data_IF_839924938832
#
_entry.id   IF_839924938832
#
_cell.length_a   1.000
_cell.length_b   1.000
_cell.length_c   1.000
_cell.angle_alpha   90.00
_cell.angle_beta   90.00
_cell.angle_gamma   90.00
#
_symmetry.space_group_name_H-M   'P 1'
#
loop_
_entity.id
_entity.type
_entity.pdbx_description
1 polymer ?
#
# COMPACT_ATOMS: atom_id res chain seq x y z
N UNK A 1 -37.15 -2.95 9.50
CA UNK A 1 -35.39 -2.43 10.01
C UNK A 1 -35.32 -2.32 11.14
N UNK A 2 -35.77 -2.52 12.34
CA UNK A 2 -35.25 -3.10 14.00
C UNK A 2 -34.30 -4.07 13.76
N UNK A 3 -34.81 -5.06 13.29
CA UNK A 3 -34.33 -6.55 13.55
C UNK A 3 -32.76 -6.73 12.69
N UNK A 4 -32.17 -5.74 12.53
CA UNK A 4 -31.21 -5.76 12.11
C UNK A 4 -29.80 -5.12 13.27
N UNK A 5 -29.92 -4.03 14.31
CA UNK A 5 -29.40 -4.06 14.74
C UNK A 5 -28.37 -4.63 16.02
N UNK A 6 -29.57 -5.72 16.35
CA UNK A 6 -28.64 -6.72 16.87
C UNK A 6 -27.52 -7.56 16.57
N UNK A 7 -28.14 -7.67 15.08
CA UNK A 7 -26.75 -8.66 14.25
C UNK A 7 -25.93 -8.24 13.86
N UNK A 8 -26.16 -6.47 13.13
CA UNK A 8 -24.95 -5.91 13.15
C UNK A 8 -23.97 -5.71 14.41
N UNK A 9 -24.51 -5.57 16.12
CA UNK A 9 -23.82 -5.12 17.22
C UNK A 9 -23.09 -6.85 17.05
N UNK A 10 -23.53 -8.07 17.01
CA UNK A 10 -22.53 -9.30 17.06
C UNK A 10 -21.65 -9.39 15.73
N UNK A 11 -22.16 -8.43 14.65
CA UNK A 11 -20.77 -8.66 13.85
C UNK A 11 -19.59 -7.65 14.30
N UNK A 12 -19.96 -6.94 14.89
CA UNK A 12 -19.01 -5.64 15.17
C UNK A 12 -17.78 -6.69 16.64
N UNK A 13 -18.89 -6.97 16.88
CA UNK A 13 -18.41 -7.38 18.61
C UNK A 13 -17.55 -9.04 17.79
N UNK A 14 -17.12 -9.14 16.87
CA UNK A 14 -15.80 -9.85 16.47
C UNK A 14 -14.48 -9.72 16.83
N UNK A 15 -13.73 -10.73 17.30
CA UNK A 15 -12.61 -10.89 17.71
C UNK A 15 -11.49 -9.81 16.98
N UNK A 16 -11.88 -10.06 15.69
CA UNK A 16 -10.60 -9.79 14.66
C UNK A 16 -10.86 -8.24 14.57
N UNK A 17 -12.57 -7.57 14.60
CA UNK A 17 -13.25 -6.17 14.20
C UNK A 17 -12.36 -6.14 15.56
N UNK A 18 -12.28 -6.20 17.06
CA UNK A 18 -11.83 -5.59 18.27
C UNK A 18 -10.85 -5.20 18.33
N UNK A 19 -9.83 -6.41 17.90
CA UNK A 19 -8.24 -5.78 17.31
C UNK A 19 -8.25 -4.40 17.00
N UNK A 20 -9.16 -4.48 15.78
CA UNK A 20 -8.87 -2.95 14.93
C UNK A 20 -9.26 -2.10 15.67
N UNK A 21 -10.40 -1.88 16.56
CA UNK A 21 -11.29 -0.99 17.39
C UNK A 21 -9.68 -0.87 18.70
N UNK A 22 -9.03 -1.50 19.10
CA UNK A 22 -8.01 -1.43 19.77
C UNK A 22 -7.13 -0.46 19.67
N UNK A 23 -6.78 -1.16 18.09
CA UNK A 23 -5.68 -0.06 17.00
C UNK A 23 -6.04 1.12 16.91
N UNK A 24 -7.33 1.46 16.80
CA UNK A 24 -7.94 2.98 16.49
C UNK A 24 -7.94 3.84 17.74
N UNK A 25 -8.32 3.36 18.95
CA UNK A 25 -7.99 3.79 20.48
C UNK A 25 -6.18 4.02 20.59
N UNK A 26 -5.35 3.04 19.92
CA UNK A 26 -3.90 3.64 20.50
C UNK A 26 -3.74 4.66 19.08
N UNK A 27 -4.46 4.87 18.48
CA UNK A 27 -4.38 6.09 16.89
C UNK A 27 -3.27 5.16 16.01
N UNK A 28 -3.40 4.41 15.76
CA UNK A 28 -2.43 3.58 15.25
C UNK A 28 -3.09 3.19 13.72
N UNK A 29 -4.25 2.86 13.47
CA UNK A 29 -5.44 2.76 12.64
C UNK A 29 -6.29 3.96 12.88
N UNK A 30 -7.02 4.37 11.48
CA UNK A 30 -7.78 5.50 11.67
C UNK A 30 -9.38 4.65 11.26
N UNK A 31 -9.43 3.62 10.48
CA UNK A 31 -10.55 2.59 10.12
C UNK A 31 -10.75 1.71 10.27
N UNK A 32 -11.97 0.89 10.33
CA UNK A 32 -12.30 -0.62 10.70
C UNK A 32 -12.47 -1.26 9.06
N UNK A 33 -12.05 -2.23 8.49
CA UNK A 33 -12.21 -2.82 7.60
C UNK A 33 -12.92 -3.99 8.11
N UNK A 34 -14.30 -4.12 7.30
CA UNK A 34 -15.11 -5.45 7.21
C UNK A 34 -14.93 -6.18 5.90
N UNK A 35 -14.81 -7.67 5.82
CA UNK A 35 -14.58 -8.18 5.24
C UNK A 35 -16.34 -8.37 4.29
N UNK A 36 -16.29 -8.29 3.43
CA UNK A 36 -18.10 -8.76 3.02
C UNK A 36 -18.29 -10.38 2.96
N UNK A 37 -17.02 -11.01 2.99
CA UNK A 37 -16.96 -12.82 2.49
C UNK A 37 -17.07 -13.04 4.04
N UNK A 38 -17.05 -12.67 5.43
CA UNK A 38 -17.48 -13.20 6.33
C UNK A 38 -18.24 -13.35 7.29
N UNK A 39 -19.13 -11.38 6.48
CA UNK A 39 -20.61 -11.22 6.67
C UNK A 39 -21.54 -11.98 5.79
N UNK A 40 -21.23 -12.53 4.78
CA UNK A 40 -21.66 -13.47 3.63
C UNK A 40 -21.97 -14.47 4.86
N UNK A 41 -20.82 -15.29 5.10
CA UNK A 41 -21.17 -16.35 5.45
C UNK A 41 -21.89 -16.36 7.24
N UNK A 42 -22.39 -15.02 8.23
CA UNK A 42 -22.98 -14.98 9.33
C UNK A 42 -24.33 -15.00 8.51
N UNK A 43 -24.53 -14.02 7.83
CA UNK A 43 -25.84 -13.24 7.55
C UNK A 43 -25.70 -13.50 6.22
N UNK A 44 -26.10 -13.97 5.03
CA UNK A 44 -25.75 -13.71 3.45
C UNK A 44 -26.93 -12.49 3.27
N UNK A 45 -28.25 -12.50 3.76
CA UNK A 45 -29.23 -11.28 3.54
C UNK A 45 -28.20 -9.88 3.83
N UNK A 46 -28.18 -9.88 4.48
CA UNK A 46 -27.11 -8.51 5.31
C UNK A 46 -26.15 -8.14 4.47
N UNK A 47 -25.24 -9.52 4.06
CA UNK A 47 -23.90 -8.96 2.55
C UNK A 47 -24.95 -8.50 0.86
N UNK A 48 -26.37 -8.94 1.00
CA UNK A 48 -26.58 -8.49 -0.37
C UNK A 48 -27.74 -7.51 -0.07
N UNK A 49 -27.91 -6.99 1.26
CA UNK A 49 -28.66 -5.65 1.92
C UNK A 49 -27.54 -4.51 1.59
N UNK A 50 -26.30 -4.23 2.20
CA UNK A 50 -25.25 -4.13 1.70
C UNK A 50 -24.59 -3.68 0.24
N UNK A 51 -25.02 -4.46 -0.32
CA UNK A 51 -24.83 -4.07 -1.99
C UNK A 51 -25.86 -3.18 -2.78
N UNK A 52 -27.21 -3.87 -2.24
CA UNK A 52 -27.93 -3.20 -3.23
C UNK A 52 -28.34 -1.93 -2.23
N UNK A 53 -28.59 -1.44 -0.96
CA UNK A 53 -28.63 -0.35 -0.34
C UNK A 53 -27.99 0.19 0.51
N UNK A 54 -26.77 0.71 0.92
CA UNK A 54 -25.66 0.81 1.57
C UNK A 54 -26.27 1.79 2.30
N UNK A 55 -26.80 3.39 1.72
CA UNK A 55 -26.25 4.53 2.13
C UNK A 55 -27.54 4.64 3.93
N UNK A 56 -28.86 3.60 3.87
CA UNK A 56 -29.31 3.29 4.83
C UNK A 56 -28.42 2.30 6.37
N UNK A 57 -28.37 1.39 5.72
CA UNK A 57 -27.36 0.86 6.41
C UNK A 57 -25.93 1.34 7.14
N UNK A 58 -25.30 2.03 6.26
CA UNK A 58 -24.04 2.55 6.76
C UNK A 58 -23.93 3.57 7.69
N UNK A 59 -25.36 3.98 7.91
CA UNK A 59 -25.48 4.73 9.25
C UNK A 59 -25.71 3.66 10.64
N UNK A 60 -26.36 2.71 10.61
CA UNK A 60 -26.61 1.75 11.35
C UNK A 60 -25.01 1.00 12.12
N UNK A 61 -24.37 1.13 11.01
CA UNK A 61 -22.87 0.31 11.45
C UNK A 61 -22.13 1.57 11.55
N UNK A 62 -22.47 2.89 12.11
CA UNK A 62 -21.60 3.91 12.46
C UNK A 62 -21.97 3.71 13.62
N UNK A 63 -23.26 4.11 13.70
CA UNK A 63 -24.25 3.67 15.49
C UNK A 63 -23.95 2.39 16.13
N UNK A 64 -23.52 1.56 15.50
CA UNK A 64 -23.09 0.35 16.54
C UNK A 64 -21.31 0.10 16.20
N UNK A 65 -20.83 0.92 15.13
CA UNK A 65 -19.23 0.59 16.26
C UNK A 65 -18.86 1.52 17.06
N UNK A 66 -19.95 2.75 16.84
CA UNK A 66 -19.35 3.85 18.17
C UNK A 66 -20.30 3.40 19.40
N UNK A 67 -20.94 2.22 19.75
CA UNK A 67 -21.50 2.04 20.83
C UNK A 67 -20.42 0.59 20.98
N UNK A 68 -19.78 -0.25 20.41
CA UNK A 68 -18.81 -0.94 20.22
C UNK A 68 -17.32 -0.39 20.94
N UNK A 69 -17.24 0.86 20.72
CA UNK A 69 -16.02 1.68 20.66
C UNK A 69 -16.13 1.94 21.83
N UNK A 70 -16.90 2.48 22.77
CA UNK A 70 -17.56 3.10 24.04
C UNK A 70 -17.46 2.14 24.69
N UNK A 71 -17.79 0.71 24.53
CA UNK A 71 -17.84 -0.34 25.01
C UNK A 71 -16.52 -0.90 25.64
N UNK A 72 -15.22 -0.89 24.46
CA UNK A 72 -14.44 -1.20 24.79
C UNK A 72 -13.47 -0.25 25.89
N UNK A 73 -13.47 1.00 25.15
CA UNK A 73 -13.09 2.04 25.56
C UNK A 73 -13.27 1.46 27.41
N UNK A 74 -14.64 1.79 27.89
CA UNK A 74 -14.73 1.85 29.25
C UNK A 74 -14.35 0.28 30.05
N UNK A 75 -14.33 -0.93 28.77
CA UNK A 75 -13.76 -1.89 30.01
C UNK A 75 -12.41 -2.14 29.78
N UNK A 76 -11.24 -1.26 29.27
CA UNK A 76 -9.60 -1.09 29.10
C UNK A 76 -10.05 0.30 29.61
N UNK A 77 -9.98 0.94 30.20
CA UNK A 77 -9.39 2.37 30.65
C UNK A 77 -8.16 2.49 30.63
N UNK A 78 -6.95 3.01 29.33
CA UNK A 78 -5.64 3.29 29.56
C UNK A 78 -5.54 4.56 28.93
N UNK A 79 -4.38 5.25 29.42
CA UNK A 79 -3.79 6.64 29.17
C UNK A 79 -3.69 6.48 27.68
N UNK A 80 -3.21 5.54 27.30
CA UNK A 80 -2.83 5.68 25.90
C UNK A 80 -4.02 5.38 25.11
N UNK A 81 -5.03 5.34 25.47
CA UNK A 81 -6.44 4.99 24.37
C UNK A 81 -7.49 6.37 24.55
N UNK A 82 -7.30 7.03 23.79
CA UNK A 82 -8.34 8.13 23.36
C UNK A 82 -9.18 7.71 22.10
N UNK A 83 -10.61 8.13 22.83
CA UNK A 83 -11.89 7.95 22.07
C UNK A 83 -11.95 9.08 21.25
N UNK A 84 -12.12 8.84 20.17
CA UNK A 84 -12.17 9.66 18.84
C UNK A 84 -13.07 10.51 18.85
N UNK A 85 -12.79 12.08 18.73
CA UNK A 85 -14.29 12.62 18.58
C UNK A 85 -14.93 12.77 17.21
N UNK A 86 -16.01 11.70 17.20
CA UNK A 86 -16.85 11.43 15.91
C UNK A 86 -17.34 10.68 15.22
N UNK A 87 -17.65 10.07 14.30
CA UNK A 87 -18.17 8.82 13.39
C UNK A 87 -16.92 7.98 12.98
N UNK A 88 -16.81 6.89 13.80
CA UNK A 88 -14.85 6.06 13.20
C UNK A 88 -15.60 5.66 11.88
N UNK A 89 -14.49 6.08 10.58
CA UNK A 89 -14.68 5.91 9.51
C UNK A 89 -14.55 4.38 9.48
N UNK A 90 -15.39 3.59 8.44
CA UNK A 90 -15.13 1.90 8.11
C UNK A 90 -15.13 1.94 6.45
N UNK A 91 -14.61 0.45 6.29
CA UNK A 91 -14.65 0.42 4.92
C UNK A 91 -15.20 -1.45 4.46
N UNK A 92 -15.80 -1.84 3.22
CA UNK A 92 -15.98 -2.50 3.01
C UNK A 92 -14.71 -3.43 2.10
N UNK A 93 -14.04 -4.60 2.26
CA UNK A 93 -13.59 -5.21 1.49
C UNK A 93 -14.23 -6.95 0.90
N UNK A 94 -13.60 -7.90 -0.11
CA UNK A 94 -14.24 -8.91 -0.12
C UNK A 94 -14.67 -8.83 -1.55
N UNK A 95 -15.38 -9.87 -2.02
CA UNK A 95 -16.16 -10.20 -3.43
C UNK A 95 -17.36 -9.56 -3.70
N UNK A 96 -17.64 -9.11 -4.67
CA UNK A 96 -18.56 -7.99 -4.65
C UNK A 96 -19.04 -8.84 -5.80
N UNK A 97 -18.85 -10.09 -6.45
CA UNK A 97 -19.40 -11.01 -7.94
C UNK A 97 -19.42 -9.51 -8.83
N UNK A 98 -20.59 -9.63 -9.68
CA UNK A 98 -21.40 -9.05 -10.91
C UNK A 98 -21.33 -7.40 -10.39
N UNK A 99 -20.82 -7.20 -9.02
CA UNK A 99 -20.67 -5.44 -9.00
C UNK A 99 -19.35 -5.10 -8.89
N UNK A 100 -18.42 -5.97 -9.36
CA UNK A 100 -17.12 -6.30 -9.62
C UNK A 100 -17.10 -5.55 -11.26
N UNK A 101 -16.72 -4.61 -11.69
CA UNK A 101 -16.88 -3.86 -12.79
C UNK A 101 -15.62 -2.93 -13.55
N UNK A 102 -15.39 -2.76 -14.79
CA UNK A 102 -14.36 -1.42 -15.15
C UNK A 102 -15.11 -0.11 -14.95
N UNK A 103 -14.40 1.15 -15.50
CA UNK A 103 -14.90 2.36 -15.47
C UNK A 103 -16.40 2.09 -16.67
N UNK A 104 -15.99 1.34 -17.49
CA UNK A 104 -16.76 0.99 -18.91
C UNK A 104 -17.85 0.22 -18.37
N UNK A 105 -17.94 -0.85 -17.56
CA UNK A 105 -18.88 -1.63 -17.41
C UNK A 105 -19.84 -1.08 -16.09
N UNK A 106 -19.65 0.08 -15.49
CA UNK A 106 -20.66 0.93 -14.71
C UNK A 106 -21.80 1.54 -15.58
N UNK A 107 -22.90 1.00 -15.26
CA UNK A 107 -24.16 1.29 -15.71
C UNK A 107 -25.19 1.72 -14.62
N UNK A 108 -26.47 2.65 -15.34
CA UNK A 108 -27.57 3.07 -14.33
C UNK A 108 -27.70 2.05 -13.36
N UNK A 109 -27.60 0.93 -13.83
CA UNK A 109 -27.96 -0.21 -12.73
C UNK A 109 -27.49 -0.58 -11.65
N UNK A 110 -26.15 0.05 -11.59
CA UNK A 110 -25.49 0.36 -10.21
C UNK A 110 -25.38 1.98 -9.43
N UNK A 111 -26.63 2.69 -10.10
CA UNK A 111 -26.48 4.02 -8.86
C UNK A 111 -27.41 3.37 -7.80
N UNK A 112 -27.10 3.85 -6.52
CA UNK A 112 -27.44 3.68 -5.46
C UNK A 112 -26.84 2.72 -4.92
N UNK A 113 -26.02 2.07 -5.34
CA UNK A 113 -25.82 0.63 -4.55
C UNK A 113 -23.89 0.13 -4.64
N UNK A 114 -23.68 -0.63 -4.02
CA UNK A 114 -21.82 -0.29 -3.63
C UNK A 114 -21.39 -1.32 -4.64
N UNK A 115 -20.08 -0.99 -5.12
CA UNK A 115 -19.63 -1.21 -6.50
C UNK A 115 -18.28 -1.34 -5.78
N UNK A 116 -17.34 -2.25 -6.60
CA UNK A 116 -15.57 -2.13 -6.49
C UNK A 116 -15.42 -2.19 -8.30
N UNK A 117 -14.22 -1.51 -8.16
CA UNK A 117 -13.99 -0.55 -9.81
C UNK A 117 -12.67 -0.74 -9.24
N UNK A 118 -12.08 -1.28 -10.58
CA UNK A 118 -10.64 -1.54 -10.71
C UNK A 118 -9.88 -0.88 -11.81
N UNK A 119 -8.84 0.11 -11.68
CA UNK A 119 -8.33 0.78 -12.93
C UNK A 119 -7.26 1.52 -11.99
N UNK A 120 -6.67 2.46 -13.25
CA UNK A 120 -5.29 3.17 -13.25
C UNK A 120 -5.61 4.74 -12.44
N UNK A 121 -4.88 5.16 -11.93
CA UNK A 121 -5.25 6.76 -11.44
C UNK A 121 -4.27 7.57 -12.50
N UNK A 122 -5.51 8.36 -13.04
CA UNK A 122 -4.44 9.57 -13.93
C UNK A 122 -4.62 10.58 -13.69
N UNK A 123 -5.43 11.00 -12.91
CA UNK A 123 -5.63 12.43 -12.36
C UNK A 123 -5.82 12.92 -11.03
N UNK A 124 -5.33 13.34 -10.24
CA UNK A 124 -5.45 13.50 -8.53
C UNK A 124 -5.53 14.77 -8.21
N UNK A 125 -6.65 15.17 -7.90
CA UNK A 125 -6.53 17.03 -7.68
C UNK A 125 -5.81 17.26 -5.78
N UNK A 126 -5.69 18.67 -6.03
CA UNK A 126 -5.64 19.22 -4.68
C UNK A 126 -6.01 18.64 -3.44
N UNK A 127 -5.94 17.93 -2.41
CA UNK A 127 -6.35 18.25 -1.18
C UNK A 127 -7.01 19.58 -0.68
N UNK A 128 -8.42 19.78 -0.56
CA UNK A 128 -8.94 20.84 -0.20
C UNK A 128 -10.68 20.78 1.49
N UNK A 129 -10.11 21.30 2.07
CA UNK A 129 -11.33 21.35 3.34
C UNK A 129 -12.28 21.52 2.98
N UNK A 130 -13.51 20.42 3.47
CA UNK A 130 -14.76 20.73 3.51
C UNK A 130 -15.51 21.08 4.69
N UNK A 131 -16.02 21.98 4.55
CA UNK A 131 -17.22 21.85 6.03
C UNK A 131 -17.93 20.87 6.06
N UNK A 132 -17.99 20.65 7.12
CA UNK A 132 -19.14 19.62 7.76
C UNK A 132 -20.09 19.81 8.59
N UNK A 133 -19.55 20.48 9.64
CA UNK A 133 -20.51 21.46 10.49
C UNK A 133 -19.85 22.68 10.84
N UNK A 134 -20.35 23.85 10.88
CA UNK A 134 -20.79 25.24 11.58
C UNK A 134 -20.93 25.39 13.14
N UNK A 135 -20.00 26.22 13.92
CA UNK A 135 -20.45 26.56 15.30
C UNK A 135 -20.80 27.99 15.15
N UNK A 136 -21.44 28.21 15.53
CA UNK A 136 -22.12 29.19 15.46
C UNK A 136 -22.13 30.18 17.21
N UNK A 137 -21.96 31.62 17.50
CA UNK A 137 -22.29 31.57 18.64
C UNK A 137 -23.29 33.26 18.55
N UNK A 138 -24.23 33.19 19.28
CA UNK A 138 -25.34 34.23 19.21
C UNK A 138 -24.97 35.24 20.93
N UNK A 139 -24.45 36.29 19.76
CA UNK A 139 -23.65 37.33 21.65
C UNK A 139 -25.29 37.51 22.43
N UNK A 140 -26.19 37.98 21.69
CA UNK A 140 -27.67 37.76 22.30
C UNK A 140 -28.23 37.22 23.19
N UNK A 141 -28.11 36.09 22.75
CA UNK A 141 -28.89 34.81 23.82
C UNK A 141 -27.37 33.69 24.34
N UNK A 142 -26.41 34.46 23.95
CA UNK A 142 -25.42 33.46 24.88
C UNK A 142 -25.23 32.30 24.35
N UNK A 143 -26.04 31.85 23.46
CA UNK A 143 -26.36 30.14 22.91
C UNK A 143 -25.05 29.99 21.67
N UNK A 144 -24.81 28.86 21.91
CA UNK A 144 -23.88 28.48 20.14
C UNK A 144 -24.89 27.03 19.79
N UNK A 145 -25.12 27.58 18.61
CA UNK A 145 -25.80 26.89 17.23
C UNK A 145 -24.79 25.95 16.39
N UNK A 146 -25.52 24.96 16.15
CA UNK A 146 -24.80 24.25 15.50
C UNK A 146 -25.10 23.48 14.05
N UNK A 147 -24.81 23.94 13.33
CA UNK A 147 -25.32 23.51 11.69
C UNK A 147 -24.30 22.31 11.17
N UNK A 148 -25.21 21.39 10.56
CA UNK A 148 -24.27 20.02 10.07
C UNK A 148 -24.84 20.67 8.50
N UNK A 149 -23.30 20.23 7.79
CA UNK A 149 -23.95 20.31 6.41
C UNK A 149 -23.83 19.10 5.39
N UNK A 150 -25.10 18.46 4.76
CA UNK A 150 -24.81 17.81 3.70
C UNK A 150 -25.34 18.10 2.65
N UNK A 151 -24.17 17.12 1.32
CA UNK A 151 -23.82 17.98 -0.06
C UNK A 151 -24.42 16.46 -0.38
N UNK A 152 -24.67 16.46 -1.98
CA UNK A 152 -24.57 15.13 -3.27
C UNK A 152 -23.66 14.50 -3.05
N UNK A 153 -22.37 15.13 -2.17
CA UNK A 153 -21.31 14.26 -2.06
C UNK A 153 -21.12 13.53 -0.90
N UNK A 154 -22.53 13.36 -0.11
CA UNK A 154 -22.26 12.79 1.18
C UNK A 154 -23.04 12.09 1.39
N UNK A 155 -22.46 11.15 2.51
CA UNK A 155 -23.46 9.48 2.59
C UNK A 155 -24.17 9.46 3.45
N UNK A 156 -24.21 11.42 3.56
CA UNK A 156 -25.96 11.35 4.88
C UNK A 156 -26.65 12.11 4.80
N UNK A 157 -27.82 11.53 4.75
CA UNK A 157 -29.12 12.51 4.89
C UNK A 157 -29.30 13.16 3.97
N UNK A 158 -30.42 14.25 3.61
CA UNK A 158 -31.08 14.87 2.37
C UNK A 158 -29.94 16.43 2.55
N UNK A 159 -29.18 16.43 1.18
CA UNK A 159 -28.43 17.43 0.80
C UNK A 159 -29.16 18.58 1.85
N UNK A 160 -27.93 19.30 2.34
CA UNK A 160 -28.50 21.08 3.40
C UNK A 160 -28.41 21.66 2.04
N UNK A 161 -29.02 23.29 2.69
CA UNK A 161 -29.41 24.35 2.01
C UNK A 161 -27.25 24.61 2.65
N UNK A 162 -26.00 24.94 1.66
CA UNK A 162 -25.16 25.30 1.00
C UNK A 162 -24.58 26.79 1.97
N UNK A 163 -26.24 27.85 1.99
CA UNK A 163 -25.88 29.00 3.12
C UNK A 163 -25.37 29.04 4.30
N UNK A 164 -24.57 29.50 4.89
CA UNK A 164 -24.30 29.53 5.98
C UNK A 164 -25.30 30.67 6.71
N UNK A 165 -25.76 30.35 8.03
CA UNK A 165 -26.63 31.05 8.96
C UNK A 165 -26.24 32.48 9.00
N UNK A 166 -26.85 33.53 9.04
CA UNK A 166 -25.99 34.21 9.85
C UNK A 166 -26.80 35.18 10.64
N UNK A 167 -27.96 34.91 10.71
CA UNK A 167 -29.37 34.97 11.76
C UNK A 167 -30.32 34.08 12.42
N UNK A 168 -30.55 34.10 13.50
CA UNK A 168 -30.97 33.39 14.62
C UNK A 168 -32.56 33.22 13.94
N UNK A 169 -33.23 32.08 14.48
CA UNK A 169 -34.90 32.30 14.04
C UNK A 169 -35.21 33.84 14.72
N UNK A 170 -34.76 34.48 15.57
CA UNK A 170 -35.74 35.48 16.41
C UNK A 170 -34.84 36.51 15.66
N UNK A 171 -34.08 36.62 14.65
CA UNK A 171 -33.41 37.89 13.99
C UNK A 171 -32.05 38.35 14.70
N UNK A 172 -31.12 37.88 15.49
CA UNK A 172 -30.16 38.16 16.13
C UNK A 172 -28.81 37.80 15.27
N UNK A 173 -27.96 38.42 15.03
CA UNK A 173 -26.88 37.85 14.54
C UNK A 173 -25.70 36.61 14.76
N UNK A 174 -25.41 35.76 14.25
CA UNK A 174 -24.99 34.82 14.09
C UNK A 174 -23.22 34.88 14.13
N UNK A 175 -22.20 34.84 15.13
CA UNK A 175 -21.10 35.04 14.83
C UNK A 175 -20.31 33.84 14.19
N UNK A 176 -20.18 33.28 13.28
CA UNK A 176 -19.08 32.01 12.74
C UNK A 176 -17.91 31.78 13.93
N UNK A 177 -17.57 30.57 14.45
CA UNK A 177 -16.82 30.17 15.29
C UNK A 177 -16.09 29.11 14.38
N UNK A 178 -14.91 29.57 13.61
CA UNK A 178 -13.97 28.85 12.49
C UNK A 178 -13.14 27.58 13.44
N UNK A 179 -12.76 28.24 15.04
CA UNK A 179 -12.28 27.36 15.75
C UNK A 179 -12.65 25.87 16.28
N UNK A 180 -13.85 26.06 16.34
CA UNK A 180 -15.01 24.88 16.87
C UNK A 180 -15.81 24.41 15.48
N UNK A 181 -15.49 24.48 14.54
CA UNK A 181 -16.06 24.43 13.13
C UNK A 181 -15.66 22.64 12.47
N UNK A 182 -16.01 22.16 12.32
CA UNK A 182 -15.67 20.93 11.72
C UNK A 182 -15.40 20.97 10.14
N UNK A 183 -13.79 20.48 9.77
CA UNK A 183 -13.62 20.40 8.49
C UNK A 183 -13.24 18.80 8.00
N UNK A 184 -13.66 18.40 6.95
CA UNK A 184 -13.31 17.21 5.99
C UNK A 184 -12.41 17.29 5.23
N UNK A 185 -11.00 16.66 4.92
CA UNK A 185 -10.61 16.46 3.74
C UNK A 185 -11.55 15.87 2.25
N UNK A 186 -11.01 17.09 1.42
CA UNK A 186 -12.10 16.59 0.44
C UNK A 186 -10.83 16.40 -0.65
N UNK A 187 -11.01 15.07 -1.41
CA UNK A 187 -10.20 15.08 -3.11
C UNK A 187 -10.84 14.54 -3.69
N UNK A 188 -10.98 15.26 -5.23
CA UNK A 188 -11.99 14.42 -6.42
C UNK A 188 -10.42 13.54 -6.91
N UNK A 189 -10.53 12.45 -7.48
CA UNK A 189 -9.79 11.54 -7.89
C UNK A 189 -10.20 10.90 -9.54
N UNK A 190 -9.93 10.86 -10.84
CA UNK A 190 -9.80 10.36 -11.96
C UNK A 190 -9.47 8.48 -12.05
N UNK A 191 -10.23 7.90 -11.97
CA UNK A 191 -9.71 6.43 -12.37
C UNK A 191 -10.26 5.97 -13.99
N UNK A 192 -8.87 5.64 -14.58
CA UNK A 192 -8.92 5.00 -16.11
C UNK A 192 -9.05 3.65 -15.91
N UNK A 193 -9.53 2.95 -16.73
CA UNK A 193 -9.71 1.34 -17.02
C UNK A 193 -8.40 1.05 -17.06
N UNK A 194 -7.69 -0.20 -17.06
CA UNK A 194 -6.25 -0.86 -17.11
C UNK A 194 -6.51 -1.11 -18.75
N UNK A 195 -5.45 -0.37 -19.37
CA UNK A 195 -5.23 -0.62 -21.10
C UNK A 195 -5.13 -1.82 -21.30
N UNK A 196 -5.04 -3.03 -20.50
CA UNK A 196 -4.88 -4.34 -20.84
C UNK A 196 -6.16 -5.02 -20.76
N UNK A 197 -6.90 -4.43 -20.19
CA UNK A 197 -8.57 -5.11 -20.44
C UNK A 197 -9.08 -3.93 -21.23
N UNK A 198 -9.12 -2.70 -21.60
CA UNK A 198 -9.54 -1.85 -22.42
C UNK A 198 -9.42 -2.81 -23.95
N UNK A 199 -10.69 -3.10 -24.44
CA UNK A 199 -10.58 -3.53 -26.04
C UNK A 199 -10.38 -2.85 -26.65
N UNK A 200 -9.24 -3.63 -27.95
CA UNK A 200 -8.40 -3.13 -29.10
C UNK A 200 -9.17 -1.91 -29.90
N UNK A 201 -8.75 -0.78 -30.13
CA UNK A 201 -9.80 0.11 -30.77
C UNK A 201 -10.54 0.95 -30.54
N UNK A 202 -11.22 0.85 -29.14
CA UNK A 202 -11.86 1.28 -28.61
C UNK A 202 -10.85 2.77 -27.36
N UNK A 203 -11.36 3.67 -26.90
CA UNK A 203 -11.41 4.63 -26.05
C UNK A 203 -11.33 3.94 -25.08
N UNK A 204 -10.30 4.43 -24.12
CA UNK A 204 -10.25 3.95 -22.44
C UNK A 204 -11.70 4.81 -21.59
N UNK A 205 -12.14 4.40 -21.14
CA UNK A 205 -13.22 5.09 -20.34
C UNK A 205 -12.28 5.60 -19.20
N UNK A 206 -13.23 7.02 -18.45
CA UNK A 206 -12.43 7.27 -17.22
C UNK A 206 -13.83 7.53 -16.37
N UNK A 207 -13.87 7.55 -15.00
CA UNK A 207 -14.94 8.05 -14.06
C UNK A 207 -13.99 8.63 -12.69
N UNK A 208 -15.07 9.66 -12.40
CA UNK A 208 -14.47 10.56 -11.35
C UNK A 208 -14.65 9.84 -10.38
N UNK A 209 -13.87 9.91 -8.93
CA UNK A 209 -14.15 9.37 -7.90
C UNK A 209 -13.85 10.49 -6.57
N UNK A 210 -15.04 10.19 -5.79
CA UNK A 210 -14.39 11.43 -4.47
C UNK A 210 -13.80 10.04 -3.53
N UNK A 211 -12.90 10.86 -2.67
CA UNK A 211 -12.21 10.75 -1.87
C UNK A 211 -12.28 11.65 -0.69
N UNK A 212 -12.52 10.71 0.75
CA UNK A 212 -12.95 11.69 2.20
C UNK A 212 -12.14 11.15 3.14
N UNK A 213 -11.72 11.96 4.04
CA UNK A 213 -11.53 12.23 5.34
C UNK A 213 -9.74 11.40 5.19
N UNK A 214 -9.85 10.29 5.71
CA UNK A 214 -8.11 9.50 6.03
C UNK A 214 -8.37 8.81 4.55
N UNK A 215 -9.13 8.50 3.22
CA UNK A 215 -9.08 8.58 2.12
C UNK A 215 -7.85 9.16 1.08
N UNK A 216 -8.04 10.58 1.84
CA UNK A 216 -6.87 11.43 0.82
C UNK A 216 -5.97 11.15 0.89
N UNK A 217 -5.21 11.09 -0.14
CA UNK A 217 -4.02 11.56 -0.66
C UNK A 217 -3.30 9.86 0.00
N UNK A 218 -3.85 9.02 -0.17
CA UNK A 218 -3.47 7.93 -0.12
C UNK A 218 -3.02 6.77 -1.62
N UNK A 219 -3.67 7.46 -2.97
CA UNK A 219 -3.16 7.08 -4.17
C UNK A 219 -2.33 8.32 -4.70
N UNK A 220 -1.52 7.69 -5.62
CA UNK A 220 -0.77 8.69 -6.67
C UNK A 220 -1.19 8.56 -7.98
N UNK A 221 -0.93 9.37 -9.23
CA UNK A 221 -1.64 9.54 -10.46
C UNK A 221 -0.58 8.02 -11.08
N UNK A 222 -0.40 7.20 -11.55
CA UNK A 222 -0.33 5.91 -12.20
C UNK A 222 -0.41 4.58 -11.22
N UNK A 223 -0.52 4.45 -10.31
CA UNK A 223 -1.38 3.78 -9.27
C UNK A 223 -2.20 3.05 -9.76
N UNK A 224 -2.07 1.48 -9.52
CA UNK A 224 -3.38 0.78 -10.35
C UNK A 224 -3.80 0.30 -8.84
N UNK A 225 -5.21 0.37 -9.14
CA UNK A 225 -6.22 0.27 -7.49
C UNK A 225 -7.47 0.19 -7.57
N UNK A 226 -7.83 -1.11 -6.78
CA UNK A 226 -9.15 -1.71 -6.21
C UNK A 226 -9.78 -0.12 -5.41
N UNK A 227 -11.27 0.22 -5.91
CA UNK A 227 -11.95 0.97 -5.12
C UNK A 227 -13.17 0.72 -5.03
N UNK A 228 -13.91 0.16 -4.02
CA UNK A 228 -14.93 -0.16 -3.16
C UNK A 228 -15.75 1.35 -2.94
N UNK A 229 -16.87 1.81 -3.47
CA UNK A 229 -18.02 2.78 -3.01
C UNK A 229 -19.06 2.92 -3.75
N UNK A 230 -19.78 3.84 -3.19
CA UNK A 230 -21.18 3.60 -3.62
C UNK A 230 -21.16 5.02 -4.94
N UNK A 231 -21.95 4.19 -5.48
CA UNK A 231 -22.23 4.56 -7.03
C UNK A 231 -23.40 5.19 -6.93
N UNK A 232 -23.06 7.36 -7.10
CA UNK A 232 -24.15 8.00 -6.91
C UNK A 232 -24.58 9.02 -8.91
N UNK A 233 -25.74 9.24 -9.31
CA UNK A 233 -25.31 9.47 -10.35
C UNK A 233 -25.64 11.68 -9.59
N UNK A 234 -25.10 12.36 -10.04
CA UNK A 234 -24.45 13.70 -9.19
C UNK A 234 -25.13 15.00 -10.68
N UNK A 235 -26.05 15.20 -9.82
CA UNK A 235 -26.67 16.74 -11.03
C UNK A 235 -25.86 18.24 -10.98
N UNK A 236 -25.24 18.11 -11.93
CA UNK A 236 -24.33 19.40 -12.20
C UNK A 236 -25.34 20.69 -12.19
N UNK A 237 -25.48 21.51 -11.40
CA UNK A 237 -26.30 22.42 -11.79
C UNK A 237 -25.42 23.81 -12.76
N UNK A 238 -26.28 23.77 -14.24
CA UNK A 238 -25.65 25.03 -14.66
C UNK A 238 -27.06 26.18 -14.25
N UNK A 239 -26.74 27.07 -13.56
CA UNK A 239 -27.92 27.77 -13.11
C UNK A 239 -28.98 27.66 -12.47
N UNK A 240 -30.19 28.30 -12.39
CA UNK A 240 -31.21 27.56 -11.38
C UNK A 240 -32.05 26.20 -12.07
N UNK A 241 -31.63 25.66 -13.45
CA UNK A 241 -32.66 24.05 -13.53
C UNK A 241 -31.24 23.43 -13.79
N UNK A 242 -31.67 22.09 -13.03
CA UNK A 242 -31.07 21.08 -12.64
C UNK A 242 -30.90 20.14 -14.37
N UNK A 243 -30.09 19.95 -14.82
CA UNK A 243 -29.70 18.78 -15.53
C UNK A 243 -30.28 17.58 -15.54
N UNK A 244 -31.13 16.91 -16.64
CA UNK A 244 -31.68 15.74 -16.26
C UNK A 244 -30.55 14.65 -16.51
N UNK A 245 -29.67 15.13 -17.18
CA UNK A 245 -28.41 14.04 -17.69
C UNK A 245 -27.24 14.49 -16.33
N UNK A 246 -27.44 12.78 -15.60
CA UNK A 246 -26.36 12.93 -14.41
C UNK A 246 -25.40 11.98 -15.02
N UNK A 247 -24.14 12.73 -14.37
CA UNK A 247 -23.16 11.99 -14.38
C UNK A 247 -22.70 10.93 -13.32
N UNK A 248 -22.28 9.77 -13.60
CA UNK A 248 -21.96 8.92 -12.25
C UNK A 248 -20.71 9.18 -11.85
N UNK A 249 -20.71 9.13 -10.40
CA UNK A 249 -19.62 9.65 -9.63
C UNK A 249 -19.89 8.30 -8.63
N UNK A 250 -18.42 8.17 -7.76
CA UNK A 250 -18.58 7.05 -6.72
C UNK A 250 -17.74 7.91 -5.61
N UNK A 251 -17.90 7.45 -4.78
CA UNK A 251 -18.05 8.08 -3.36
C UNK A 251 -17.14 6.80 -2.57
N UNK A 252 -15.86 7.20 -2.87
CA UNK A 252 -15.34 5.86 -1.80
C UNK A 252 -15.27 5.34 -0.65
N UNK A 253 -15.53 4.49 0.02
CA UNK A 253 -15.51 3.39 0.79
C UNK A 253 -14.26 2.97 1.46
N UNK A 254 -13.23 2.55 0.33
CA UNK A 254 -12.49 1.27 0.76
C UNK A 254 -11.35 1.98 -0.46
N UNK A 255 -10.04 2.49 -0.59
CA UNK A 255 -8.88 2.05 -1.48
C UNK A 255 -7.97 0.95 -1.00
N UNK A 256 -7.37 0.29 -1.85
CA UNK A 256 -6.55 -0.88 -2.02
C UNK A 256 -5.87 -0.52 -2.86
N UNK A 257 -4.37 0.04 -3.06
CA UNK A 257 -3.27 -0.22 -3.87
C UNK A 257 -3.14 -1.78 -4.10
N UNK A 258 -3.47 -2.04 -5.67
CA UNK A 258 -3.08 -3.82 -6.37
C UNK A 258 -1.18 -3.67 -6.06
N UNK A 259 -0.29 -2.85 -6.51
CA UNK A 259 1.16 -3.01 -6.03
C UNK A 259 1.87 -2.69 -4.62
N UNK A 260 1.01 -2.70 -3.57
CA UNK A 260 1.69 -2.26 -2.01
C UNK A 260 1.68 -3.88 -2.06
N UNK A 261 2.63 -5.02 -2.19
CA UNK A 261 3.64 -5.50 -1.52
C UNK A 261 3.89 -4.37 -0.54
N UNK A 262 3.80 -3.77 0.48
CA UNK A 262 4.29 -3.33 1.43
C UNK A 262 5.21 -4.23 1.45
N UNK A 263 6.28 -4.31 1.72
CA UNK A 263 7.46 -4.91 2.18
C UNK A 263 7.71 -4.48 3.80
N UNK A 264 6.88 -5.35 4.03
CA UNK A 264 6.33 -5.93 5.87
C UNK A 264 8.41 -4.58 6.18
N UNK A 265 8.06 -3.42 6.70
CA UNK A 265 9.22 -2.66 7.27
C UNK A 265 9.94 -4.33 7.97
N UNK A 266 11.04 -4.73 7.31
CA UNK A 266 11.94 -5.53 7.73
C UNK A 266 12.08 -5.47 9.33
N UNK A 267 11.87 -6.61 9.81
CA UNK A 267 11.97 -6.65 11.43
C UNK A 267 13.31 -6.33 11.58
N UNK A 268 14.08 -5.67 12.61
CA UNK A 268 15.13 -5.30 13.22
C UNK A 268 15.85 -6.29 13.32
N UNK A 269 15.89 -7.75 13.07
CA UNK A 269 15.87 -8.85 13.67
C UNK A 269 16.72 -9.60 11.78
N UNK A 270 15.98 -9.53 10.78
CA UNK A 270 16.08 -9.24 9.72
C UNK A 270 17.16 -8.23 8.82
N UNK A 271 17.03 -7.00 9.66
CA UNK A 271 18.06 -6.06 9.00
C UNK A 271 19.15 -6.56 9.68
N UNK A 272 19.29 -7.10 10.64
CA UNK A 272 20.65 -7.12 11.73
C UNK A 272 20.97 -8.98 10.96
N UNK A 273 20.29 -9.30 10.55
CA UNK A 273 20.44 -10.63 9.92
C UNK A 273 21.69 -10.75 8.57
N UNK A 274 20.63 -9.40 7.70
CA UNK A 274 21.18 -8.96 6.51
C UNK A 274 22.87 -7.83 6.02
N UNK A 275 22.78 -7.41 7.18
CA UNK A 275 24.14 -6.38 7.41
C UNK A 275 25.38 -7.61 7.74
N UNK A 276 24.76 -8.42 8.97
CA UNK A 276 26.28 -9.75 9.54
C UNK A 276 26.62 -10.18 8.14
N UNK A 277 25.88 -10.12 7.04
CA UNK A 277 26.11 -11.62 5.97
C UNK A 277 27.09 -10.36 5.03
N UNK A 278 26.33 -9.60 5.04
CA UNK A 278 27.01 -8.52 4.28
C UNK A 278 28.50 -8.39 4.26
N UNK A 279 28.66 -7.79 6.05
CA UNK A 279 29.88 -8.75 6.26
C UNK A 279 30.49 -9.72 6.40
N UNK A 280 30.36 -10.26 6.12
CA UNK A 280 31.05 -12.09 6.41
C UNK A 280 31.29 -12.33 4.81
N UNK A 281 30.37 -11.65 3.55
CA UNK A 281 30.82 -11.62 2.24
C UNK A 281 31.82 -10.94 1.93
N UNK A 282 31.86 -9.01 2.47
CA UNK A 282 33.30 -8.46 2.19
C UNK A 282 34.48 -9.20 2.89
N UNK A 283 34.44 -9.53 3.93
CA UNK A 283 35.70 -10.60 4.57
C UNK A 283 36.29 -11.65 3.56
N UNK A 284 35.13 -12.36 3.18
CA UNK A 284 35.24 -13.59 2.38
C UNK A 284 36.35 -13.14 0.91
N UNK A 285 35.87 -11.84 0.21
CA UNK A 285 36.78 -11.33 -0.91
C UNK A 285 38.09 -10.50 -0.79
N UNK A 286 37.98 -10.06 0.58
CA UNK A 286 39.73 -9.45 1.10
C UNK A 286 40.54 -10.88 0.91
N UNK A 287 39.90 -12.41 1.87
CA UNK A 287 41.03 -13.43 1.69
C UNK A 287 41.38 -13.66 0.69
N UNK A 288 40.24 -13.53 -0.78
CA UNK A 288 40.25 -14.50 -2.41
C UNK A 288 41.28 -13.49 -2.60
N UNK A 289 41.37 -12.23 -2.54
CA UNK A 289 42.60 -11.33 -3.31
C UNK A 289 43.79 -11.35 -2.91
N UNK A 290 44.48 -12.03 -1.49
CA UNK A 290 45.58 -12.12 -0.89
C UNK A 290 46.21 -13.55 -1.25
N UNK A 291 45.45 -14.32 -2.10
CA UNK A 291 46.23 -15.32 -2.51
C UNK A 291 46.68 -15.18 -4.22
N UNK A 292 46.30 -13.88 -5.25
CA UNK A 292 46.87 -13.80 -6.07
C UNK A 292 48.42 -13.01 -6.16
N UNK A 293 48.63 -12.83 -5.04
CA UNK A 293 49.60 -11.94 -5.19
C UNK A 293 50.93 -12.48 -4.85
N UNK A 294 50.92 -13.13 -4.49
CA UNK A 294 52.27 -13.90 -4.01
C UNK A 294 53.10 -15.03 -5.16
N UNK A 295 52.35 -15.54 -6.18
CA UNK A 295 53.01 -16.61 -7.15
C UNK A 295 53.76 -16.16 -8.13
N UNK A 296 54.10 -14.87 -8.30
CA UNK A 296 54.92 -14.66 -9.33
C UNK A 296 56.11 -13.43 -9.13
N UNK A 297 57.21 -13.54 -8.95
CA UNK A 297 58.30 -13.33 -8.98
C UNK A 297 59.97 -14.39 -8.92
N UNK A 298 60.39 -14.65 -9.78
CA UNK A 298 61.64 -15.35 -10.02
C UNK A 298 62.07 -16.51 -9.52
N UNK A 299 63.29 -17.29 -9.83
CA UNK A 299 64.20 -17.50 -10.91
C UNK A 299 64.25 -18.69 -11.52
N UNK A 300 64.89 -18.48 -12.96
CA UNK A 300 65.67 -19.04 -13.78
C UNK A 300 66.73 -19.68 -13.39
N UNK A 301 67.81 -20.46 -13.44
CA UNK A 301 68.78 -21.13 -13.92
C UNK A 301 69.73 -21.18 -13.17
N UNK A 302 70.53 -22.44 -13.16
CA UNK A 302 71.72 -23.47 -13.14
C UNK A 302 72.54 -23.94 -12.04
N UNK A 303 72.48 -25.36 -12.30
CA UNK A 303 74.01 -26.60 -11.66
C UNK A 303 74.50 -26.27 -10.64
N UNK A 304 74.96 -27.99 -10.70
CA UNK A 304 75.98 -28.35 -9.62
C UNK A 304 75.98 -28.87 -7.93
N UNK A 305 75.63 -30.34 -8.15
CA UNK A 305 76.33 -31.32 -7.14
C UNK A 305 76.42 -31.45 -5.46
N UNK A 306 76.19 -32.41 -5.29
CA UNK A 306 77.15 -32.99 -3.94
C UNK A 306 75.47 -33.65 -3.02
N UNK A 307 75.55 -34.93 -3.17
CA UNK A 307 75.29 -35.76 -1.57
C UNK A 307 75.17 -35.43 -0.14
N UNK A 308 73.88 -36.18 0.42
CA UNK A 308 74.38 -37.02 1.56
C UNK A 308 72.98 -37.66 2.40
N UNK A 309 72.68 -38.62 2.85
CA UNK A 309 71.91 -39.65 3.23
C UNK A 309 71.27 -39.22 4.45
N UNK A 310 69.83 -39.89 5.09
CA UNK A 310 69.38 -40.01 6.37
C UNK A 310 68.31 -39.28 6.91
N UNK A 311 67.44 -40.87 6.61
CA UNK A 311 66.17 -41.21 8.01
C UNK A 311 65.38 -40.56 8.73
N UNK A 312 64.18 -41.17 8.55
CA UNK A 312 63.27 -41.15 9.94
C UNK A 312 62.69 -40.51 10.72
N UNK A 313 61.63 -40.22 10.90
CA UNK A 313 60.81 -40.79 12.18
C UNK A 313 59.59 -40.25 12.30
N UNK A 314 58.43 -41.37 12.59
CA UNK A 314 56.99 -41.44 12.48
C UNK A 314 56.67 -41.36 14.27
N UNK A 315 55.67 -40.57 14.65
CA UNK A 315 54.98 -40.55 15.98
C UNK A 315 54.12 -40.38 16.04
N UNK A 316 53.23 -41.33 16.80
CA UNK A 316 51.50 -41.46 16.61
C UNK A 316 51.11 -40.80 17.87
N UNK A 317 50.23 -40.42 18.50
CA UNK A 317 49.63 -40.19 19.92
C UNK A 317 48.15 -39.78 19.57
N UNK A 318 46.63 -40.13 19.12
CA UNK A 318 46.24 -41.09 20.72
C UNK A 318 45.75 -40.62 21.52
N UNK A 319 44.23 -40.28 22.11
CA UNK A 319 43.34 -40.64 22.80
C UNK A 319 43.09 -39.80 23.90
N UNK A 320 41.71 -39.27 24.11
CA UNK A 320 41.04 -38.57 25.18
C UNK A 320 39.35 -38.93 25.04
N UNK A 321 38.59 -39.25 25.75
CA UNK A 321 37.31 -39.05 25.69
C UNK A 321 36.43 -38.77 26.97
N UNK A 322 35.53 -37.87 27.05
CA UNK A 322 34.44 -37.48 27.87
C UNK A 322 34.35 -36.61 28.93
N UNK A 323 33.65 -35.93 29.31
CA UNK A 323 32.73 -35.81 29.88
C UNK A 323 31.15 -34.56 30.09
N UNK A 324 30.24 -35.07 30.78
CA UNK A 324 29.18 -33.93 30.61
C UNK A 324 28.91 -33.06 31.84
N UNK A 325 28.28 -31.85 31.84
CA UNK A 325 27.40 -30.94 32.45
C UNK A 325 27.39 -29.58 32.42
N UNK A 326 26.65 -28.65 32.57
CA UNK A 326 25.25 -28.32 33.25
C UNK A 326 24.66 -27.33 32.24
N UNK A 327 23.24 -27.60 32.33
CA UNK A 327 22.44 -27.12 32.11
C UNK A 327 21.90 -25.47 33.26
N UNK A 328 21.48 -24.36 32.94
CA UNK A 328 20.58 -23.59 34.01
C UNK A 328 19.30 -23.19 33.12
N UNK A 329 18.17 -23.49 33.93
CA UNK A 329 16.78 -23.09 33.84
C UNK A 329 16.42 -21.65 34.27
N UNK A 330 16.12 -20.64 33.52
CA UNK A 330 15.60 -20.26 33.82
C UNK A 330 14.23 -19.43 33.35
N UNK A 331 12.98 -19.80 33.75
CA UNK A 331 11.82 -18.92 32.87
C UNK A 331 11.37 -17.76 32.79
N UNK A 332 11.14 -17.16 32.22
CA UNK A 332 10.00 -16.19 32.06
C UNK A 332 9.10 -16.46 30.54
N UNK A 333 7.95 -16.83 30.88
CA UNK A 333 6.58 -16.77 29.68
C UNK A 333 6.65 -15.21 28.90
N UNK A 334 7.44 -15.41 27.67
CA UNK A 334 6.90 -14.35 26.37
C UNK A 334 5.77 -15.25 25.39
N UNK A 335 4.87 -15.09 25.46
CA UNK A 335 3.57 -15.69 24.94
C UNK A 335 3.82 -15.67 23.37
N UNK A 336 4.52 -16.18 22.64
CA UNK A 336 4.55 -16.41 20.97
C UNK A 336 3.63 -15.98 20.71
N UNK A 337 3.18 -14.56 19.86
CA UNK A 337 2.40 -14.56 18.87
C UNK A 337 2.97 -15.29 17.69
N UNK A 338 2.15 -16.06 17.10
CA UNK A 338 2.63 -16.84 16.19
C UNK A 338 2.19 -15.91 14.92
N UNK A 339 2.84 -15.77 13.89
CA UNK A 339 3.23 -14.28 13.00
C UNK A 339 1.87 -15.58 11.58
N UNK A 340 1.54 -14.88 11.12
CA UNK A 340 0.40 -15.54 10.09
C UNK A 340 1.46 -16.50 9.12
N UNK A 341 0.35 -17.22 8.97
CA UNK A 341 1.30 -19.13 8.05
C UNK A 341 2.45 -18.26 6.64
N UNK A 342 1.95 -17.54 5.91
CA UNK A 342 2.66 -16.87 5.22
C UNK A 342 3.97 -16.52 5.19
N UNK A 343 3.95 -15.19 6.42
CA UNK A 343 5.70 -14.94 6.86
C UNK A 343 6.53 -16.23 7.31
N UNK A 344 6.14 -16.84 7.89
CA UNK A 344 6.14 -18.48 8.43
C UNK A 344 7.53 -18.86 7.23
N UNK A 345 6.64 -19.28 6.56
CA UNK A 345 7.23 -19.54 4.89
C UNK A 345 8.04 -19.14 4.52
N UNK A 346 7.89 -17.98 4.43
CA UNK A 346 8.85 -16.68 3.49
C UNK A 346 10.39 -17.03 4.43
N UNK A 347 10.69 -16.57 5.55
CA UNK A 347 11.64 -16.62 6.12
C UNK A 347 12.37 -17.84 6.31
N UNK A 348 11.64 -18.98 6.41
CA UNK A 348 12.28 -20.00 6.19
C UNK A 348 12.69 -20.61 4.59
N UNK A 349 12.24 -20.49 3.48
CA UNK A 349 12.89 -20.64 2.33
C UNK A 349 13.77 -19.54 1.97
N UNK A 350 13.71 -18.29 2.70
CA UNK A 350 14.87 -17.33 2.98
C UNK A 350 16.18 -18.29 3.15
N UNK A 351 16.25 -18.77 4.28
CA UNK A 351 16.99 -19.33 5.13
C UNK A 351 17.36 -20.72 4.02
N UNK A 352 16.63 -21.40 3.67
CA UNK A 352 17.30 -22.19 2.51
C UNK A 352 17.77 -21.75 1.33
N UNK A 353 17.35 -20.71 1.04
CA UNK A 353 18.09 -20.27 -0.41
C UNK A 353 19.69 -19.85 0.06
N UNK A 354 19.38 -19.15 1.55
CA UNK A 354 21.51 -18.02 1.46
C UNK A 354 22.87 -18.82 1.79
N UNK A 355 22.96 -20.22 0.98
CA UNK A 355 23.71 -20.50 0.97
C UNK A 355 24.31 -21.27 -0.75
N UNK A 356 23.39 -21.66 -1.22
CA UNK A 356 23.26 -21.60 -2.57
C UNK A 356 24.54 -20.54 -3.60
N UNK A 357 25.71 -21.02 -3.96
CA UNK A 357 26.48 -20.47 -5.03
C UNK A 357 26.04 -20.14 -6.12
N UNK A 358 24.70 -20.71 -6.57
CA UNK A 358 24.11 -20.91 -7.98
C UNK A 358 22.94 -19.78 -7.89
N UNK A 359 22.36 -19.65 -7.15
CA UNK A 359 21.29 -18.68 -6.79
C UNK A 359 20.77 -17.73 -7.75
N UNK A 360 22.58 -16.68 -7.93
CA UNK A 360 22.25 -16.16 -8.91
C UNK A 360 21.90 -16.64 -10.59
N UNK A 361 22.66 -17.75 -10.85
CA UNK A 361 22.21 -18.02 -11.84
C UNK A 361 20.79 -18.81 -12.36
N UNK A 362 20.38 -18.98 -10.95
CA UNK A 362 18.96 -19.56 -10.76
C UNK A 362 17.98 -18.21 -11.19
N UNK A 363 18.20 -17.32 -10.48
CA UNK A 363 17.30 -16.34 -10.36
C UNK A 363 17.12 -15.50 -11.90
N UNK A 364 18.63 -15.69 -12.63
CA UNK A 364 18.77 -15.03 -14.11
C UNK A 364 18.05 -15.77 -14.93
N UNK A 365 18.04 -17.29 -14.80
CA UNK A 365 17.22 -18.22 -15.55
C UNK A 365 15.31 -17.81 -15.14
N UNK A 366 14.66 -17.32 -14.23
CA UNK A 366 13.99 -16.75 -13.77
C UNK A 366 12.77 -15.79 -14.44
N UNK A 367 13.85 -15.06 -14.54
CA UNK A 367 13.71 -13.54 -15.04
C UNK A 367 12.42 -13.64 -16.73
N UNK A 368 13.39 -14.44 -17.53
CA UNK A 368 12.78 -14.51 -18.64
C UNK A 368 13.07 -16.29 -19.12
N UNK A 369 11.96 -17.07 -18.80
CA UNK A 369 12.03 -18.57 -18.89
C UNK A 369 11.88 -18.77 -20.48
N UNK A 370 11.05 -18.17 -21.12
CA UNK A 370 10.96 -18.26 -22.59
C UNK A 370 11.95 -17.73 -23.62
N UNK A 371 12.89 -16.93 -23.13
CA UNK A 371 14.17 -16.54 -23.73
C UNK A 371 15.53 -17.83 -23.62
N UNK A 372 15.76 -18.46 -24.67
CA UNK A 372 17.18 -19.16 -24.32
C UNK A 372 18.39 -18.50 -24.56
N UNK A 373 19.21 -19.03 -23.83
CA UNK A 373 20.24 -18.22 -23.81
C UNK A 373 20.73 -16.95 -23.14
N UNK A 374 21.96 -15.90 -23.93
CA UNK A 374 22.22 -14.90 -22.91
C UNK A 374 22.21 -14.81 -21.29
N UNK A 375 22.95 -15.73 -20.68
CA UNK A 375 22.77 -15.74 -19.61
C UNK A 375 23.75 -14.10 -18.68
N UNK A 376 24.74 -13.57 -19.18
CA UNK A 376 25.32 -12.50 -18.52
C UNK A 376 24.43 -11.80 -18.63
N UNK A 377 23.38 -11.39 -19.99
CA UNK A 377 22.13 -10.56 -19.99
C UNK A 377 21.26 -10.44 -19.04
N UNK A 378 20.81 -11.46 -19.05
CA UNK A 378 19.96 -11.75 -18.14
C UNK A 378 20.21 -11.69 -16.48
N UNK A 379 21.69 -11.93 -16.06
CA UNK A 379 22.39 -11.04 -14.71
C UNK A 379 22.56 -10.25 -14.65
N UNK A 380 22.94 -9.25 -15.98
CA UNK A 380 22.92 -7.91 -15.56
C UNK A 380 21.77 -7.40 -15.50
N UNK A 381 20.68 -7.64 -15.85
CA UNK A 381 19.35 -7.10 -16.09
C UNK A 381 18.71 -7.33 -14.26
N UNK A 382 19.03 -8.40 -13.75
CA UNK A 382 19.03 -8.83 -12.62
C UNK A 382 19.44 -8.17 -11.50
N UNK A 383 20.60 -7.59 -11.60
CA UNK A 383 21.17 -6.45 -10.72
C UNK A 383 20.92 -5.10 -11.16
N UNK A 384 20.34 -4.66 -12.24
CA UNK A 384 19.64 -3.46 -12.79
C UNK A 384 18.38 -3.33 -11.98
N UNK A 385 17.29 -4.58 -11.57
CA UNK A 385 16.07 -4.52 -11.14
C UNK A 385 16.11 -4.87 -9.89
N UNK A 386 17.67 -5.14 -8.84
CA UNK A 386 18.12 -5.14 -7.39
C UNK A 386 18.12 -3.83 -6.98
N UNK A 387 18.20 -2.78 -8.09
CA UNK A 387 18.99 -1.28 -7.82
C UNK A 387 20.82 -1.77 -7.52
N UNK A 388 21.20 -0.33 -6.51
CA UNK A 388 22.08 -0.29 -5.62
C UNK A 388 21.60 0.72 -4.17
N UNK A 389 23.17 0.89 -3.59
CA UNK A 389 22.61 1.29 -2.00
C UNK A 389 23.41 2.79 -2.76
N UNK A 390 22.46 3.78 -2.24
CA UNK A 390 22.89 5.53 -2.20
C UNK A 390 24.24 5.43 -1.40
N UNK A 391 24.91 6.22 -1.63
CA UNK A 391 26.35 6.47 -0.98
C UNK A 391 26.03 7.90 -0.40
N UNK A 392 26.04 8.21 0.72
CA UNK A 392 26.22 9.62 1.77
C UNK A 392 28.08 9.69 1.41
N UNK A 393 28.88 10.78 0.80
CA UNK A 393 30.13 11.06 1.19
C UNK A 393 30.32 12.39 2.18
N UNK A 394 30.28 11.68 3.43
CA UNK A 394 30.61 12.64 4.72
C UNK A 394 31.49 13.93 4.75
N UNK A 395 32.20 14.38 3.86
CA UNK A 395 33.48 15.01 4.25
C UNK A 395 33.31 16.10 3.02
N UNK A 396 32.54 16.33 1.96
CA UNK A 396 32.32 17.32 1.24
C UNK A 396 31.56 17.63 0.18
N UNK A 397 30.33 18.14 1.32
CA UNK A 397 29.02 18.69 0.43
C UNK A 397 28.11 17.63 0.74
N UNK A 398 26.51 17.82 0.85
CA UNK A 398 25.66 17.13 1.17
C UNK A 398 25.04 16.75 -0.49
N UNK A 399 26.81 15.75 -0.60
CA UNK A 399 26.36 15.20 -2.36
C UNK A 399 25.93 13.72 -2.21
N UNK A 400 25.03 13.38 -2.71
CA UNK A 400 24.54 12.03 -2.78
C UNK A 400 25.00 11.51 -3.86
N UNK A 401 25.32 10.29 -4.03
CA UNK A 401 26.03 9.46 -4.95
C UNK A 401 24.93 7.93 -4.88
N UNK A 402 24.14 8.15 -6.71
CA UNK A 402 23.23 7.15 -7.25
C UNK A 402 23.36 5.96 -7.07
N UNK A 403 23.22 5.00 -6.62
CA UNK A 403 23.59 3.77 -6.61
C UNK A 403 23.18 3.03 -7.74
N UNK A 404 21.82 3.37 -8.58
CA UNK A 404 21.14 2.73 -9.32
C UNK A 404 22.42 2.25 -10.46
N UNK A 405 21.97 1.31 -11.50
CA UNK A 405 22.11 0.75 -12.72
C UNK A 405 21.86 1.61 -13.66
N UNK A 406 21.94 2.03 -14.95
CA UNK A 406 21.60 2.37 -16.09
C UNK A 406 22.33 1.09 -16.93
N UNK A 407 21.29 0.60 -17.81
CA UNK A 407 22.06 -0.37 -19.15
C UNK A 407 21.12 0.06 -20.24
N UNK A 408 21.93 -0.02 -21.29
CA UNK A 408 21.62 -0.03 -22.54
C UNK A 408 21.61 -1.37 -23.73
N UNK A 409 21.08 -1.86 -24.01
CA UNK A 409 21.00 -2.89 -24.66
C UNK A 409 20.97 -2.56 -26.27
N UNK A 410 22.43 -3.34 -26.84
CA UNK A 410 22.36 -2.94 -28.66
C UNK A 410 22.93 -3.90 -29.21
N UNK A 411 22.51 -4.20 -30.59
CA UNK A 411 22.72 -5.08 -31.61
C UNK A 411 21.60 -5.92 -32.40
N UNK A 412 22.03 -6.69 -32.72
CA UNK A 412 21.22 -6.87 -33.96
C UNK A 412 19.61 -7.23 -34.04
N UNK A 413 19.04 -6.88 -34.90
CA UNK A 413 17.50 -7.17 -34.71
C UNK A 413 17.17 -9.24 -34.46
N UNK A 414 15.95 -9.32 -33.97
CA UNK A 414 15.47 -10.84 -33.77
C UNK A 414 16.25 -11.53 -32.54
N UNK A 415 17.03 -10.77 -31.65
CA UNK A 415 17.82 -10.80 -30.46
C UNK A 415 16.88 -10.97 -29.42
N UNK A 416 15.82 -11.04 -29.25
CA UNK A 416 14.58 -10.89 -28.42
C UNK A 416 15.04 -9.76 -27.25
N UNK A 417 15.99 -8.82 -27.87
CA UNK A 417 15.81 -7.64 -26.55
C UNK A 417 14.96 -6.54 -25.96
N UNK A 418 13.66 -6.37 -27.00
CA UNK A 418 12.68 -5.76 -27.01
C UNK A 418 11.65 -7.06 -26.06
N UNK A 419 11.67 -8.16 -26.05
CA UNK A 419 11.31 -9.00 -25.49
C UNK A 419 11.68 -9.10 -24.02
N UNK A 420 12.88 -9.06 -24.10
CA UNK A 420 13.21 -9.28 -22.34
C UNK A 420 12.97 -7.82 -21.55
N UNK A 421 12.72 -6.38 -22.71
CA UNK A 421 12.55 -5.34 -21.53
C UNK A 421 10.97 -6.01 -21.10
N UNK A 422 10.00 -6.13 -21.79
CA UNK A 422 8.49 -6.77 -21.97
C UNK A 422 8.63 -7.32 -20.39
N UNK A 423 9.29 -8.68 -20.40
CA UNK A 423 9.76 -9.63 -19.28
C UNK A 423 9.66 -8.13 -17.80
N UNK A 424 10.88 -7.68 -18.05
CA UNK A 424 10.98 -7.07 -17.14
C UNK A 424 10.31 -6.33 -16.22
N UNK A 425 9.76 -5.36 -17.36
CA UNK A 425 8.38 -4.51 -17.28
C UNK A 425 7.10 -4.87 -16.09
N UNK A 426 6.89 -6.12 -16.17
CA UNK A 426 6.02 -7.42 -15.72
C UNK A 426 6.37 -7.56 -14.28
N UNK A 427 7.83 -8.01 -14.44
CA UNK A 427 8.10 -8.43 -13.05
C UNK A 427 8.61 -6.67 -12.20
N UNK A 428 8.73 -6.05 -12.58
CA UNK A 428 8.99 -4.81 -11.77
C UNK A 428 7.92 -3.66 -10.74
N UNK A 429 7.57 -3.31 -10.30
CA UNK A 429 6.64 -3.04 -9.19
C UNK A 429 6.21 -1.45 -9.72
N UNK A 430 7.37 -0.73 -10.63
CA UNK A 430 7.10 0.61 -10.98
C UNK A 430 7.57 1.05 -12.50
N UNK A 431 7.50 -0.28 -13.42
CA UNK A 431 8.28 -0.04 -14.18
C UNK A 431 7.19 0.83 -15.39
N UNK A 432 7.47 1.75 -16.16
CA UNK A 432 7.19 2.34 -17.58
C UNK A 432 7.86 2.40 -18.93
N UNK A 433 6.86 1.78 -19.44
CA UNK A 433 7.98 1.90 -21.06
C UNK A 433 6.79 2.69 -22.22
N UNK A 434 8.58 3.53 -22.21
CA UNK A 434 8.21 4.95 -23.32
C UNK A 434 8.89 4.13 -24.56
N UNK A 435 7.97 4.82 -25.18
CA UNK A 435 9.06 4.71 -26.67
C UNK A 435 9.59 6.17 -27.30
N UNK A 436 10.67 6.32 -27.76
CA UNK A 436 11.29 7.30 -28.23
C UNK A 436 10.69 8.69 -29.07
N UNK A 437 9.66 8.35 -30.08
CA UNK A 437 8.72 8.77 -30.96
C UNK A 437 7.73 10.00 -29.99
N UNK A 438 7.53 9.59 -28.74
CA UNK A 438 6.67 10.82 -27.97
C UNK A 438 7.22 11.36 -26.83
N UNK A 439 8.84 12.08 -27.02
CA UNK A 439 10.05 11.76 -26.07
C UNK A 439 9.70 13.55 -25.37
N UNK A 440 8.61 14.10 -25.76
CA UNK A 440 8.10 15.48 -24.99
C UNK A 440 7.54 15.61 -23.98
N UNK A 441 6.74 14.27 -23.86
CA UNK A 441 5.79 14.12 -22.38
C UNK A 441 6.36 13.43 -21.65
N UNK A 442 7.95 12.62 -21.68
CA UNK A 442 8.40 11.81 -21.12
C UNK A 442 9.20 12.08 -19.27
N UNK A 443 9.10 13.61 -19.35
CA UNK A 443 9.65 14.11 -18.77
C UNK A 443 10.20 15.67 -18.07
N UNK A 444 9.47 16.45 -19.26
CA UNK A 444 9.20 18.09 -19.35
C UNK A 444 7.71 18.05 -19.39
N UNK A 445 7.17 18.18 -18.46
CA UNK A 445 5.97 18.98 -17.63
C UNK A 445 5.68 20.23 -18.25
N UNK A 446 4.88 20.33 -19.37
CA UNK A 446 4.44 21.67 -19.90
C UNK A 446 2.88 21.79 -19.01
N UNK A 447 2.49 22.48 -17.96
CA UNK A 447 1.12 22.78 -17.69
C UNK A 447 0.58 23.23 -18.53
N UNK A 448 -0.52 22.86 -19.19
CA UNK A 448 -1.60 24.24 -19.90
C UNK A 448 -2.44 24.04 -19.19
N UNK A 449 -2.85 25.24 -18.52
CA UNK A 449 -3.74 25.21 -17.34
C UNK A 449 -5.14 26.04 -18.58
N UNK A 450 -5.68 25.60 -18.97
CA UNK A 450 -6.95 26.24 -19.55
C UNK A 450 -8.22 26.82 -18.18
N UNK A 451 -8.34 28.31 -18.30
CA UNK A 451 -8.81 28.80 -16.57
C UNK A 451 -10.22 28.66 -17.29
N UNK A 452 -10.71 27.97 -16.01
CA UNK A 452 -12.14 28.03 -16.47
C UNK A 452 -13.16 29.51 -15.90
N UNK A 453 -12.92 30.36 -16.43
CA UNK A 453 -13.56 31.46 -16.83
C UNK A 453 -15.29 31.59 -16.54
#
# INVERSE_FOLDING_TARGET
MANYTGTLQAIVASEEIRLQIMQILEGKRKRVIFDLDDIRKQHDELAHIILTDPVSLLQHFRNALRFATEGEFNNYPSPKYKLPDGDIPFGFIGSFGRRSCTPRGLSSLFINSMVKIEGIITKVSMPHPKISMTTHYCEATRTVYYREYNDQFSLKGIPTSSVIPISDENGNELSLEFGYSKYIDFQTVTLQEMPERAPPGELSRSIDIILTDDLVDRVKAGDRVHIVGVCKGVSRRTGSSQSQVLPIIVIANCVMQQHSTSFDVLTPIERYAIRKLTKGAQEMRLTSLDYEVEGNNKKQQDDDDDDEDEEEEETRKRKGRKSTKQTPKKSSNKKNKQPSSSSIQQSSIQKGLLGRRELLTLLSRSIAPFIYGQERLKEAVLMMLIGGVEKSVGNLGNTHLRGDINMLLVGDPSTAKSQMLRFVSKIAPVAVMTTGRGSTGVGLTAAVVTDQE
#
